data_IF_532075194730
#
_entry.id   IF_532075194730
#
_cell.length_a   1.000
_cell.length_b   1.000
_cell.length_c   1.000
_cell.angle_alpha   90.00
_cell.angle_beta   90.00
_cell.angle_gamma   90.00
#
_symmetry.space_group_name_H-M   'P 1'
#
loop_
_entity.id
_entity.type
_entity.pdbx_description
1 polymer ?
#
# COMPACT_ATOMS: atom_id res chain seq x y z
N UNK A 1 3.97 -0.30 1.07
CA UNK A 1 3.14 0.82 1.43
C UNK A 1 2.59 1.38 -0.13
N UNK A 2 1.72 1.76 -0.25
CA UNK A 2 1.12 2.44 -1.35
C UNK A 2 1.09 3.82 -0.99
N UNK A 3 2.05 4.92 -1.65
CA UNK A 3 1.82 6.22 -1.81
C UNK A 3 0.77 7.00 -2.28
N UNK A 4 0.74 8.31 -2.46
CA UNK A 4 -0.36 9.02 -3.42
C UNK A 4 0.48 9.61 -4.44
N UNK A 5 0.02 10.36 -5.40
CA UNK A 5 0.56 10.42 -6.62
C UNK A 5 1.48 11.99 -6.38
N UNK A 6 2.22 12.43 -5.17
CA UNK A 6 2.32 13.49 -5.13
C UNK A 6 3.83 12.73 -3.78
N UNK A 7 4.61 13.90 -4.66
CA UNK A 7 6.15 13.42 -4.11
C UNK A 7 7.18 13.32 -4.88
N UNK A 8 8.43 13.42 -4.38
CA UNK A 8 9.42 13.28 -5.33
C UNK A 8 10.52 12.15 -4.78
N UNK A 9 11.25 11.74 -5.92
CA UNK A 9 12.34 9.98 -5.58
C UNK A 9 13.55 11.07 -6.82
N UNK A 10 14.43 9.91 -5.92
CA UNK A 10 15.93 10.24 -6.23
C UNK A 10 16.53 8.63 -6.94
N UNK A 11 16.59 8.61 -8.01
CA UNK A 11 16.68 7.10 -8.17
C UNK A 11 17.95 6.94 -7.60
N UNK A 12 18.75 5.53 -7.53
CA UNK A 12 19.92 5.47 -6.99
C UNK A 12 20.87 5.14 -8.13
N UNK A 13 22.06 6.65 -7.70
CA UNK A 13 23.59 6.56 -8.76
C UNK A 13 23.12 8.07 -9.27
N UNK A 14 21.77 9.08 -9.28
CA UNK A 14 21.55 10.29 -9.47
C UNK A 14 21.18 11.05 -8.61
N UNK A 15 21.54 12.30 -8.94
CA UNK A 15 21.70 13.20 -7.72
C UNK A 15 20.06 14.55 -8.45
N UNK A 16 19.49 14.30 -9.12
CA UNK A 16 18.24 15.30 -9.34
C UNK A 16 17.03 14.38 -8.69
N UNK A 17 16.11 15.02 -8.29
CA UNK A 17 15.32 15.25 -7.36
C UNK A 17 14.28 14.90 -8.90
N UNK A 18 13.38 13.90 -9.37
CA UNK A 18 12.27 13.91 -9.80
C UNK A 18 11.01 13.36 -9.61
N UNK A 19 9.23 14.05 -9.94
CA UNK A 19 8.00 13.77 -9.52
C UNK A 19 7.85 12.40 -9.35
N UNK A 20 7.40 12.02 -8.53
CA UNK A 20 6.82 10.60 -8.79
C UNK A 20 6.13 10.25 -9.53
N UNK A 21 5.20 10.78 -10.04
CA UNK A 21 4.14 10.81 -11.25
C UNK A 21 4.32 10.76 -12.38
N UNK A 22 6.23 11.10 -13.01
CA UNK A 22 6.89 10.98 -13.81
C UNK A 22 6.70 9.44 -14.76
N UNK A 23 6.97 8.22 -13.59
CA UNK A 23 7.55 7.25 -13.77
C UNK A 23 6.44 5.84 -14.76
N UNK A 24 5.18 6.47 -14.47
CA UNK A 24 4.81 5.52 -15.20
C UNK A 24 3.52 6.68 -15.94
N UNK A 25 3.10 6.56 -17.16
CA UNK A 25 1.60 8.03 -17.57
C UNK A 25 1.11 7.35 -18.26
N UNK A 26 1.45 6.23 -19.07
CA UNK A 26 0.67 5.36 -19.46
C UNK A 26 -0.43 4.62 -19.08
N UNK A 27 -1.72 3.36 -19.48
CA UNK A 27 -1.76 2.28 -19.25
C UNK A 27 -0.88 1.10 -19.97
N UNK A 28 -0.82 0.22 -19.02
CA UNK A 28 0.35 -0.73 -19.42
C UNK A 28 1.90 -0.83 -19.02
N UNK A 29 1.85 0.10 -18.46
CA UNK A 29 3.28 0.68 -18.05
C UNK A 29 3.52 -0.18 -16.51
N UNK A 30 4.92 -0.80 -16.83
CA UNK A 30 5.64 -0.51 -15.06
C UNK A 30 6.72 -0.15 -15.77
N UNK A 31 6.89 0.23 -13.83
CA UNK A 31 8.77 0.33 -13.31
C UNK A 31 9.09 0.05 -11.89
N UNK A 32 10.65 -0.37 -11.99
CA UNK A 32 10.73 -0.92 -10.73
C UNK A 32 12.09 -0.34 -10.37
N UNK A 33 12.59 0.23 -9.10
CA UNK A 33 13.81 0.52 -8.92
C UNK A 33 14.25 0.85 -7.54
N UNK A 34 15.79 0.99 -6.99
CA UNK A 34 16.13 1.33 -5.76
C UNK A 34 15.64 2.82 -5.82
N UNK A 35 15.58 3.52 -5.20
CA UNK A 35 14.99 5.11 -4.99
C UNK A 35 15.39 5.68 -3.34
N UNK A 36 15.95 6.71 -3.10
CA UNK A 36 15.37 7.92 -2.05
C UNK A 36 14.31 7.99 -2.41
N UNK A 37 13.29 8.05 -1.55
CA UNK A 37 11.73 8.59 -1.86
C UNK A 37 11.69 10.03 -0.62
N UNK A 38 10.91 10.49 -1.01
CA UNK A 38 10.58 11.84 -0.31
C UNK A 38 12.14 12.99 -0.12
N UNK A 39 11.95 14.34 -0.13
CA UNK A 39 13.20 15.52 -0.35
C UNK A 39 13.23 15.83 1.54
N UNK A 40 11.90 15.50 2.48
CA UNK A 40 12.02 16.03 3.68
C UNK A 40 11.92 14.29 4.37
N UNK A 41 12.22 14.06 5.25
CA UNK A 41 12.55 12.73 5.93
C UNK A 41 12.57 11.51 4.93
N UNK A 42 13.66 11.46 4.55
CA UNK A 42 13.80 10.57 3.04
C UNK A 42 14.31 9.22 3.31
N UNK A 43 13.83 8.29 2.40
CA UNK A 43 13.31 6.75 2.50
C UNK A 43 14.47 6.33 1.62
N UNK A 44 15.34 5.75 1.79
CA UNK A 44 15.86 4.71 0.81
C UNK A 44 15.16 3.29 0.52
N UNK A 45 14.47 2.98 -0.15
CA UNK A 45 13.18 1.76 -0.63
C UNK A 45 13.52 1.66 -2.02
N UNK A 46 12.67 0.62 -2.70
CA UNK A 46 12.77 -0.07 -3.93
C UNK A 46 11.21 1.03 -3.78
N UNK A 47 10.99 1.24 -5.45
CA UNK A 47 9.60 2.12 -5.62
C UNK A 47 9.70 1.11 -6.81
N UNK A 48 7.65 0.68 -6.25
CA UNK A 48 7.12 -0.17 -7.42
C UNK A 48 5.98 0.67 -8.53
N UNK A 49 6.10 1.22 -9.31
CA UNK A 49 5.08 1.79 -10.08
C UNK A 49 4.21 0.78 -11.15
N UNK A 50 3.27 1.09 -11.13
CA UNK A 50 2.35 0.09 -12.40
C UNK A 50 0.98 0.72 -12.91
N UNK A 51 0.89 1.32 -14.01
CA UNK A 51 -0.65 1.54 -14.50
C UNK A 51 -1.23 0.19 -15.19
N UNK A 52 -2.90 -0.21 -14.81
CA UNK A 52 -3.22 -1.03 -15.26
C UNK A 52 -4.54 -0.42 -15.89
N UNK A 53 -5.38 -1.75 -17.11
CA UNK A 53 -6.18 -1.09 -17.75
C UNK A 53 -7.28 -0.96 -16.78
N UNK A 54 -8.18 -0.39 -16.24
CA UNK A 54 -9.46 -0.50 -15.21
C UNK A 54 -9.33 0.70 -14.03
N UNK A 55 -7.83 0.89 -13.95
CA UNK A 55 -7.37 1.67 -13.04
C UNK A 55 -7.37 3.49 -13.27
N UNK A 56 -8.34 4.60 -12.76
CA UNK A 56 -7.68 6.00 -12.97
C UNK A 56 -6.70 6.08 -13.04
N UNK A 57 -5.85 5.70 -11.74
CA UNK A 57 -4.36 6.15 -11.59
C UNK A 57 -3.73 5.16 -11.20
N UNK A 58 -2.16 5.59 -11.56
CA UNK A 58 -1.13 4.53 -11.40
C UNK A 58 -1.36 4.17 -9.95
N UNK A 59 -0.25 2.93 -9.67
CA UNK A 59 -0.15 2.36 -8.67
C UNK A 59 1.10 2.58 -8.09
N UNK A 60 1.34 3.64 -7.11
CA UNK A 60 3.06 3.87 -6.27
C UNK A 60 3.07 3.32 -5.78
N UNK A 61 4.33 2.17 -5.18
CA UNK A 61 3.98 1.38 -3.88
C UNK A 61 5.42 1.03 -4.12
N UNK A 62 5.98 1.27 -2.48
CA UNK A 62 7.25 1.57 -1.73
C UNK A 62 7.79 0.16 -0.58
N UNK A 63 8.35 -0.44 -0.62
CA UNK A 63 8.74 -1.84 -0.69
C UNK A 63 10.35 -1.80 0.26
N UNK A 64 10.66 -2.71 1.01
CA UNK A 64 12.11 -2.69 1.48
C UNK A 64 12.75 -4.26 0.73
N UNK A 65 11.64 -4.75 -0.37
CA UNK A 65 12.12 -5.94 -0.62
C UNK A 65 12.97 -5.18 -1.82
N UNK A 66 14.37 -5.87 -2.50
CA UNK A 66 14.75 -5.91 -3.47
C UNK A 66 13.96 -5.89 -5.06
N UNK A 67 14.27 -5.24 -6.35
CA UNK A 67 13.37 -4.91 -7.18
C UNK A 67 13.08 -5.99 -8.05
N UNK A 68 14.17 -7.05 -7.94
CA UNK A 68 14.63 -8.58 -8.50
C UNK A 68 13.39 -9.38 -7.93
N UNK A 69 13.28 -9.39 -6.57
CA UNK A 69 11.72 -10.19 -6.34
C UNK A 69 10.20 -9.17 -6.23
N UNK A 70 10.23 -8.09 -6.21
CA UNK A 70 9.33 -7.22 -5.98
C UNK A 70 8.04 -6.85 -6.90
N UNK A 71 7.03 -7.19 -6.89
CA UNK A 71 5.95 -6.92 -7.81
C UNK A 71 4.98 -5.97 -7.35
N UNK A 72 4.51 -5.22 -7.89
CA UNK A 72 3.38 -4.29 -7.86
C UNK A 72 1.86 -5.52 -8.08
N UNK A 73 2.02 -5.96 -8.53
CA UNK A 73 0.92 -7.27 -8.63
C UNK A 73 0.44 -7.53 -7.12
N UNK A 74 1.37 -7.58 -6.58
CA UNK A 74 0.81 -8.48 -4.80
C UNK A 74 0.16 -7.60 -4.06
N UNK A 75 0.74 -6.18 -4.79
CA UNK A 75 -0.31 -4.78 -3.69
C UNK A 75 -2.03 -5.25 -3.99
N UNK A 76 -2.70 -6.09 -5.06
CA UNK A 76 -3.65 -6.60 -5.57
C UNK A 76 -4.45 -7.08 -4.20
N UNK A 77 -3.54 -8.17 -3.52
CA UNK A 77 -3.84 -8.94 -2.61
C UNK A 77 -4.28 -8.51 -1.18
N UNK A 78 -4.30 -7.15 -1.64
CA UNK A 78 -4.44 -6.09 -0.09
C UNK A 78 -5.73 -6.02 0.26
N UNK A 79 -6.46 -6.30 -0.86
CA UNK A 79 -8.17 -6.12 -1.05
C UNK A 79 -8.83 -6.98 -0.01
N UNK A 80 -7.71 -8.06 0.36
CA UNK A 80 -8.16 -9.33 1.18
C UNK A 80 -8.35 -8.60 2.63
N UNK A 81 -7.92 -7.92 2.97
CA UNK A 81 -8.29 -7.38 4.58
C UNK A 81 -9.37 -7.07 4.66
N UNK A 82 -10.23 -6.61 3.46
CA UNK A 82 -11.63 -6.16 3.43
C UNK A 82 -13.23 -6.61 3.85
N UNK A 83 -12.51 -8.07 3.32
CA UNK A 83 -13.17 -9.21 3.34
C UNK A 83 -13.37 -9.50 5.43
N UNK A 84 -11.98 -9.62 5.70
CA UNK A 84 -12.07 -9.28 6.75
C UNK A 84 -13.25 -8.30 7.91
N UNK A 85 -12.83 -7.39 7.49
CA UNK A 85 -13.28 -6.15 7.82
C UNK A 85 -14.65 -6.03 7.62
N UNK A 86 -15.34 -6.78 6.28
CA UNK A 86 -16.60 -7.00 6.56
C UNK A 86 -17.62 -7.73 7.50
N UNK A 87 -16.49 -8.99 7.35
CA UNK A 87 -17.57 -10.24 7.96
C UNK A 87 -17.00 -9.86 9.87
N UNK A 88 -16.05 -9.17 10.34
CA UNK A 88 -16.19 -8.84 11.52
C UNK A 88 -17.53 -7.81 11.82
N UNK A 89 -17.76 -7.12 10.84
CA UNK A 89 -18.85 -6.11 10.97
C UNK A 89 -20.53 -7.05 10.17
N UNK A 90 -21.03 -6.33 9.61
CA UNK A 90 -22.51 -6.57 8.63
C UNK A 90 -22.38 -8.17 8.11
N UNK A 91 -21.21 -8.75 7.46
CA UNK A 91 -21.11 -9.76 6.86
C UNK A 91 -20.99 -11.23 7.68
N UNK A 92 -20.97 -11.11 9.47
CA UNK A 92 -20.66 -11.92 10.22
C UNK A 92 -21.19 -12.01 11.49
N UNK A 93 -19.57 -11.12 12.21
CA UNK A 93 -19.94 -11.47 13.61
C UNK A 93 -20.60 -10.25 14.25
N UNK A 94 -21.06 -9.09 13.56
CA UNK A 94 -21.70 -8.01 13.57
C UNK A 94 -20.97 -7.57 15.52
N UNK A 95 -19.73 -7.43 15.13
CA UNK A 95 -18.83 -7.02 16.58
C UNK A 95 -19.04 -5.28 16.74
N UNK A 96 -19.53 -4.58 15.85
CA UNK A 96 -20.33 -3.11 15.74
C UNK A 96 -21.49 -3.32 16.70
N UNK A 97 -22.26 -4.34 16.88
CA UNK A 97 -23.56 -4.26 17.44
C UNK A 97 -23.67 -4.54 19.14
N UNK A 98 -22.12 -5.45 19.61
CA UNK A 98 -22.13 -6.20 20.70
C UNK A 98 -22.49 -4.81 21.83
N UNK A 99 -22.85 -5.60 22.73
CA UNK A 99 -23.03 -4.50 24.33
C UNK A 99 -22.26 -4.79 25.52
N UNK A 100 -20.79 -5.12 24.88
CA UNK A 100 -19.72 -4.96 26.00
C UNK A 100 -19.60 -3.66 26.32
N UNK A 101 -19.20 -3.46 27.43
CA UNK A 101 -19.21 -2.03 28.16
C UNK A 101 -17.87 -2.23 29.19
N UNK A 102 -17.67 -3.09 29.04
CA UNK A 102 -16.08 -3.53 29.78
C UNK A 102 -15.11 -3.91 28.79
N UNK A 103 -13.63 -2.78 28.75
CA UNK A 103 -13.26 -3.11 27.65
C UNK A 103 -12.07 -4.46 27.63
N UNK A 104 -11.66 -4.95 28.64
CA UNK A 104 -11.16 -6.20 28.72
C UNK A 104 -11.72 -7.09 28.25
N UNK A 105 -12.99 -6.96 28.38
CA UNK A 105 -14.06 -8.33 27.75
C UNK A 105 -14.33 -7.93 26.32
N UNK A 106 -14.28 -6.64 25.72
CA UNK A 106 -14.03 -6.65 24.19
C UNK A 106 -12.90 -7.18 23.46
N UNK A 107 -11.52 -6.34 24.42
CA UNK A 107 -10.06 -7.25 24.12
C UNK A 107 -10.14 -8.42 23.96
N UNK A 108 -10.66 -9.44 24.67
CA UNK A 108 -10.74 -10.95 24.68
C UNK A 108 -11.44 -11.57 23.55
N UNK A 109 -12.91 -10.16 23.35
CA UNK A 109 -14.00 -10.89 22.07
C UNK A 109 -12.90 -10.87 20.86
N UNK A 110 -12.61 -10.34 21.21
CA UNK A 110 -11.66 -9.26 19.28
C UNK A 110 -10.87 -9.91 19.24
N UNK A 111 -9.81 -11.38 20.23
CA UNK A 111 -8.79 -11.74 20.09
C UNK A 111 -9.10 -13.18 19.44
N UNK A 112 -10.22 -13.55 19.56
CA UNK A 112 -11.18 -14.76 18.91
C UNK A 112 -12.08 -14.57 17.78
N UNK A 113 -12.40 -13.22 17.49
CA UNK A 113 -12.29 -13.20 16.13
C UNK A 113 -11.80 -12.75 14.73
N UNK A 114 -10.46 -11.81 15.20
CA UNK A 114 -9.98 -10.98 14.46
C UNK A 114 -8.15 -11.49 14.57
#
# INVERSE_FOLDING_TARGET
MRINQIGQFKPLGQDSWQPINSLVQQIGQSWKGQVTCFKTNSIECTLLARHDQGYTDAWLILTDLQPEVADASWYSMRSWIECVFKDGKRGGFCWHQTKIIYPKRAERHWLAIA
#
